data_IF_173068106963
#
_entry.id   IF_173068106963
#
_cell.length_a   1.000
_cell.length_b   1.000
_cell.length_c   1.000
_cell.angle_alpha   90.00
_cell.angle_beta   90.00
_cell.angle_gamma   90.00
#
_symmetry.space_group_name_H-M   'P 1'
#
loop_
_entity.id
_entity.type
_entity.pdbx_description
1 polymer ?
#
# COMPACT_ATOMS: atom_id res chain seq x y z
N UNK A 1 14.26 -29.47 16.70
CA UNK A 1 14.82 -29.02 16.07
C UNK A 1 13.82 -28.53 14.62
N UNK A 2 12.81 -30.24 14.21
CA UNK A 2 12.52 -29.98 12.75
C UNK A 2 11.25 -29.02 12.93
N UNK A 3 10.23 -28.77 13.95
CA UNK A 3 9.04 -28.37 14.16
C UNK A 3 9.98 -26.99 14.36
N UNK A 4 10.39 -26.22 14.77
CA UNK A 4 11.03 -24.55 14.88
C UNK A 4 12.26 -24.56 13.15
N UNK A 5 12.42 -24.76 12.90
CA UNK A 5 12.77 -25.00 11.04
C UNK A 5 11.32 -25.18 10.37
N UNK A 6 10.10 -25.50 10.67
CA UNK A 6 8.98 -25.30 10.24
C UNK A 6 8.21 -24.40 10.36
N UNK A 7 8.23 -24.09 11.25
CA UNK A 7 7.77 -23.04 11.93
C UNK A 7 7.90 -21.54 11.48
N UNK A 8 9.74 -21.33 11.45
CA UNK A 8 10.43 -20.15 10.74
C UNK A 8 10.00 -20.46 8.94
N UNK A 9 9.83 -21.08 8.34
CA UNK A 9 9.59 -21.60 7.34
C UNK A 9 8.01 -20.89 6.85
N UNK A 10 7.37 -21.39 7.96
CA UNK A 10 5.96 -21.32 7.28
C UNK A 10 5.54 -19.45 7.74
N UNK A 11 6.36 -18.83 8.96
CA UNK A 11 6.03 -17.27 9.24
C UNK A 11 7.04 -16.81 7.91
N UNK A 12 7.81 -17.10 7.40
CA UNK A 12 8.60 -16.15 6.25
C UNK A 12 7.48 -16.60 4.97
N UNK A 13 6.88 -17.57 4.83
CA UNK A 13 6.09 -17.92 3.44
C UNK A 13 4.75 -17.14 3.75
N UNK A 14 4.07 -16.59 4.86
CA UNK A 14 3.30 -16.21 5.16
C UNK A 14 3.00 -14.37 4.88
N UNK A 15 4.31 -14.40 5.76
CA UNK A 15 5.15 -12.79 5.44
C UNK A 15 5.22 -12.31 3.77
N UNK A 16 5.75 -13.31 3.46
CA UNK A 16 6.00 -13.12 1.82
C UNK A 16 4.80 -12.73 0.87
N UNK A 17 3.65 -13.63 1.34
CA UNK A 17 2.29 -13.86 0.84
C UNK A 17 2.03 -12.42 0.64
N UNK A 18 2.32 -12.13 2.04
CA UNK A 18 1.17 -10.55 2.04
C UNK A 18 2.03 -9.58 1.30
N UNK A 19 2.97 -9.60 2.06
CA UNK A 19 3.94 -8.43 0.58
C UNK A 19 4.17 -8.28 -0.48
N UNK A 20 3.94 -9.87 -0.66
CA UNK A 20 3.71 -10.18 -2.57
C UNK A 20 2.68 -9.31 -3.20
N UNK A 21 1.73 -9.63 -2.32
CA UNK A 21 -0.10 -8.77 -2.41
C UNK A 21 -0.02 -7.71 -2.21
N UNK A 22 0.58 -7.29 -1.16
CA UNK A 22 0.75 -5.69 -1.32
C UNK A 22 1.88 -5.00 -2.71
N UNK A 23 2.46 -4.97 -2.59
CA UNK A 23 3.65 -4.90 -3.74
C UNK A 23 2.91 -4.72 -5.19
N UNK A 24 2.21 -5.99 -5.34
CA UNK A 24 1.84 -6.06 -6.54
C UNK A 24 -0.12 -4.74 -6.51
N UNK A 25 -0.19 -4.82 -5.72
CA UNK A 25 -1.60 -3.67 -5.77
C UNK A 25 -0.63 -2.30 -6.32
N UNK A 26 -0.02 -2.07 -4.87
CA UNK A 26 1.02 -0.68 -4.63
C UNK A 26 1.65 -0.82 -6.33
N UNK A 27 2.18 -1.55 -6.59
CA UNK A 27 3.32 -1.19 -8.26
C UNK A 27 2.35 -0.28 -9.35
N UNK A 28 0.67 -0.81 -9.13
CA UNK A 28 -0.16 -0.38 -9.77
C UNK A 28 -0.44 1.10 -9.12
N UNK A 29 -0.23 1.97 -8.62
CA UNK A 29 -0.53 3.17 -8.08
C UNK A 29 -0.61 4.35 -9.47
N UNK A 30 -0.79 4.54 -9.16
CA UNK A 30 -1.46 5.49 -10.95
C UNK A 30 -1.15 4.96 -12.07
N UNK A 31 -1.23 3.78 -12.35
CA UNK A 31 -1.43 3.51 -14.16
C UNK A 31 -2.78 3.65 -14.16
N UNK A 32 -3.10 3.57 -15.57
CA UNK A 32 -4.02 3.49 -16.39
C UNK A 32 -4.43 2.55 -17.47
N UNK A 33 -5.43 1.60 -17.43
CA UNK A 33 -5.10 0.28 -18.18
C UNK A 33 -5.39 0.32 -19.63
N UNK A 34 -6.64 1.46 -19.76
CA UNK A 34 -7.03 1.64 -21.32
C UNK A 34 -6.27 3.01 -21.76
N UNK A 35 -5.81 3.87 -21.34
CA UNK A 35 -5.17 5.10 -22.05
C UNK A 35 -3.52 4.94 -21.96
N UNK A 36 -2.98 4.04 -21.82
CA UNK A 36 -1.24 3.99 -22.26
C UNK A 36 -0.63 4.31 -21.43
N UNK A 37 -0.82 4.89 -20.44
CA UNK A 37 0.21 5.56 -19.69
C UNK A 37 -0.31 5.29 -17.85
N UNK A 38 0.37 6.20 -16.54
CA UNK A 38 0.12 6.85 -15.96
C UNK A 38 -0.92 7.93 -16.19
N UNK A 39 -1.67 7.73 -14.88
CA UNK A 39 -2.27 8.61 -14.48
C UNK A 39 -2.50 9.10 -13.10
N UNK A 40 -1.70 9.81 -12.13
CA UNK A 40 -1.53 10.13 -11.03
C UNK A 40 -2.85 11.25 -10.34
N UNK A 41 -3.22 11.11 -9.09
CA UNK A 41 -4.36 11.62 -8.59
C UNK A 41 -3.99 12.77 -7.97
N UNK A 42 -5.44 14.17 -7.81
CA UNK A 42 -5.15 14.90 -6.98
C UNK A 42 -5.65 14.38 -5.68
N UNK A 43 -5.14 14.33 -4.67
CA UNK A 43 -5.69 14.20 -3.42
C UNK A 43 -5.96 15.78 -3.01
N UNK A 44 -7.35 15.64 -2.22
CA UNK A 44 -7.80 17.11 -2.01
C UNK A 44 -7.65 18.57 -2.63
N UNK A 45 -7.71 19.36 -2.15
CA UNK A 45 -7.08 20.73 -2.87
C UNK A 45 -5.64 20.75 -3.30
N UNK A 46 -5.52 19.72 -3.41
CA UNK A 46 -3.76 20.12 -3.76
C UNK A 46 -3.48 20.15 -5.33
N UNK A 47 -2.20 20.82 -5.76
CA UNK A 47 -1.94 21.45 -6.71
C UNK A 47 -0.73 20.76 -7.59
N UNK A 48 -0.06 19.86 -7.09
CA UNK A 48 0.34 18.61 -7.27
C UNK A 48 0.39 17.07 -7.30
N UNK A 49 -0.25 16.89 -8.44
CA UNK A 49 -0.21 15.16 -8.46
C UNK A 49 0.84 14.23 -7.50
N UNK A 50 -0.14 13.11 -7.17
CA UNK A 50 -0.04 12.04 -5.75
C UNK A 50 -0.20 10.76 -6.69
N UNK A 51 0.55 9.64 -6.36
CA UNK A 51 0.40 8.00 -6.56
C UNK A 51 0.15 7.51 -5.47
N UNK A 52 0.08 8.38 -4.62
CA UNK A 52 -0.40 7.87 -2.81
C UNK A 52 -0.61 9.12 -1.98
N UNK A 53 -1.05 8.28 -0.75
CA UNK A 53 -1.20 9.18 0.46
C UNK A 53 -1.06 7.84 1.64
N UNK A 54 0.29 8.83 2.32
CA UNK A 54 0.47 8.30 3.77
C UNK A 54 -0.37 8.92 5.58
N UNK A 55 -0.93 7.66 5.51
CA UNK A 55 -2.06 8.53 6.88
C UNK A 55 -2.69 9.85 6.21
N UNK A 56 -3.35 9.87 5.37
CA UNK A 56 -4.21 11.02 4.40
C UNK A 56 -3.29 12.13 3.85
N UNK A 57 -2.22 12.33 4.02
CA UNK A 57 -1.53 13.38 4.02
C UNK A 57 -0.75 13.51 2.88
N UNK A 58 -0.45 14.39 1.70
CA UNK A 58 0.53 14.28 0.98
C UNK A 58 1.70 15.16 1.13
N UNK A 59 1.88 15.59 2.05
CA UNK A 59 3.52 15.35 2.63
C UNK A 59 3.87 14.97 3.95
N UNK A 60 3.22 13.43 4.03
CA UNK A 60 3.40 13.10 5.08
C UNK A 60 4.54 12.17 4.38
N UNK A 61 5.89 11.81 5.49
CA UNK A 61 7.01 10.98 4.62
C UNK A 61 6.73 9.07 5.22
N UNK A 62 6.24 9.15 6.38
CA UNK A 62 6.31 7.85 6.86
C UNK A 62 4.63 7.24 7.95
N UNK A 63 4.18 6.30 7.68
CA UNK A 63 2.73 6.08 8.45
C UNK A 63 2.38 4.80 8.60
N UNK A 64 1.34 4.31 8.96
CA UNK A 64 0.99 2.78 9.00
C UNK A 64 -0.49 2.78 8.07
N UNK A 65 -0.73 3.87 7.93
CA UNK A 65 -2.11 3.56 6.67
C UNK A 65 -1.49 3.87 5.06
N UNK A 66 -1.48 3.56 4.07
CA UNK A 66 -1.30 3.91 2.82
C UNK A 66 -2.72 4.13 1.84
N UNK A 67 -2.95 5.04 1.17
CA UNK A 67 -3.98 4.70 -0.19
C UNK A 67 -3.45 5.35 -1.11
N UNK A 68 -3.88 4.66 -2.12
CA UNK A 68 -3.53 4.90 -3.46
C UNK A 68 -4.76 4.21 -4.40
N UNK A 69 -4.75 4.73 -5.63
CA UNK A 69 -5.39 4.62 -6.48
C UNK A 69 -5.01 4.13 -7.95
N UNK A 70 -5.42 3.32 -8.93
CA UNK A 70 -5.10 3.11 -10.25
C UNK A 70 -5.99 2.95 -11.07
N UNK A 71 -6.40 2.86 -12.27
CA UNK A 71 -7.46 3.77 -13.35
C UNK A 71 -7.79 2.07 -14.09
N UNK A 72 -9.11 1.59 -13.75
CA UNK A 72 -8.64 0.06 -14.30
C UNK A 72 -10.12 0.29 -15.47
N UNK A 73 -10.92 1.16 -15.87
CA UNK A 73 -11.92 1.43 -16.47
C UNK A 73 -11.95 2.55 -17.57
N UNK A 74 -11.29 3.93 -17.52
CA UNK A 74 -10.84 4.79 -18.09
C UNK A 74 -10.32 4.75 -18.98
N UNK A 75 -10.82 5.58 -20.28
CA UNK A 75 -9.95 5.26 -21.45
C UNK A 75 -9.12 6.14 -21.45
N UNK A 76 -9.21 7.72 -20.65
CA UNK A 76 -8.18 8.58 -20.70
C UNK A 76 -7.79 8.94 -19.44
N UNK A 77 -6.73 9.29 -19.09
CA UNK A 77 -5.88 9.89 -17.82
C UNK A 77 -7.33 11.06 -16.92
N UNK A 78 -7.34 10.69 -15.40
CA UNK A 78 -8.21 11.65 -15.09
C UNK A 78 -7.44 11.68 -13.44
N UNK A 79 -7.99 12.77 -12.93
CA UNK A 79 -6.64 13.27 -11.75
C UNK A 79 -8.25 13.25 -10.41
N UNK A 80 -9.11 12.52 -11.36
CA UNK A 80 -10.46 12.04 -10.31
C UNK A 80 -10.20 10.43 -9.29
N UNK A 81 -10.31 10.04 -8.49
CA UNK A 81 -10.76 8.49 -8.25
C UNK A 81 -11.80 8.38 -8.26
N UNK A 82 -12.47 7.14 -9.14
CA UNK A 82 -13.19 6.24 -8.97
C UNK A 82 -13.03 5.07 -8.13
N UNK A 83 -14.51 5.13 -7.59
CA UNK A 83 -15.05 3.95 -6.59
C UNK A 83 -13.90 2.36 -6.76
N UNK A 84 -13.80 2.30 -8.28
CA UNK A 84 -13.59 0.88 -8.54
C UNK A 84 -11.61 1.38 -8.41
N UNK A 85 -11.47 2.11 -8.27
CA UNK A 85 -9.88 2.68 -8.36
C UNK A 85 -9.31 2.91 -7.01
N UNK A 86 -10.01 2.76 -6.13
CA UNK A 86 -9.53 3.14 -4.51
C UNK A 86 -8.82 2.23 -3.92
N UNK A 87 -7.95 2.32 -3.23
CA UNK A 87 -7.42 1.23 -3.04
C UNK A 87 -6.57 1.75 -1.68
N UNK A 88 -5.74 0.50 -0.71
CA UNK A 88 -4.92 0.68 0.10
C UNK A 88 -4.80 -0.15 1.07
N UNK A 89 -3.53 0.28 2.11
CA UNK A 89 -3.26 -0.80 3.05
C UNK A 89 -3.24 0.10 4.48
N UNK A 90 -3.50 -0.70 5.80
CA UNK A 90 -3.28 -0.01 7.05
C UNK A 90 -2.85 -1.57 7.84
N UNK A 91 -2.80 -0.94 8.99
CA UNK A 91 -2.68 -2.02 10.13
C UNK A 91 -3.97 -2.15 10.85
N UNK A 92 -4.45 -2.67 11.23
CA UNK A 92 -5.18 -2.83 12.30
C UNK A 92 -4.78 -2.99 13.69
N UNK A 93 -4.62 -2.29 14.77
CA UNK A 93 -3.73 -2.34 16.03
C UNK A 93 -4.75 -3.43 17.05
N UNK A 94 -5.65 -3.52 17.08
CA UNK A 94 -6.89 -3.86 17.36
C UNK A 94 -6.67 -5.87 17.26
N UNK A 95 -7.70 -5.66 16.46
CA UNK A 95 -6.97 -7.17 15.96
C UNK A 95 -5.71 -7.72 15.35
N UNK A 96 -4.68 -6.51 15.27
CA UNK A 96 -3.29 -7.53 14.67
C UNK A 96 -3.40 -8.08 13.43
N UNK A 97 -3.76 -7.15 12.55
CA UNK A 97 -3.90 -7.66 11.35
C UNK A 97 -3.24 -6.59 10.31
N UNK A 98 -2.88 -6.86 8.77
CA UNK A 98 -3.12 -5.82 7.53
C UNK A 98 -4.71 -5.93 6.91
N UNK A 99 -4.61 -5.20 6.66
CA UNK A 99 -5.96 -4.75 6.12
C UNK A 99 -5.78 -4.21 4.70
N UNK A 100 -6.69 -4.50 3.76
CA UNK A 100 -7.00 -4.11 2.23
C UNK A 100 -8.58 -3.59 2.70
N UNK A 101 -8.35 -1.86 2.03
CA UNK A 101 -9.43 -1.54 2.09
C UNK A 101 -10.22 -1.82 0.69
N UNK A 102 -11.82 -1.96 1.07
CA UNK A 102 -12.49 -2.96 0.01
C UNK A 102 -14.15 -2.01 -0.24
N UNK A 103 -13.78 -1.27 -1.47
CA UNK A 103 -14.57 -0.46 -1.94
C UNK A 103 -16.27 -0.93 -1.92
N UNK A 104 -17.42 -1.20 -1.32
CA UNK A 104 -18.58 -1.26 -1.85
C UNK A 104 -19.59 -0.38 -2.52
N UNK A 105 -19.37 1.03 -2.60
CA UNK A 105 -20.63 2.06 -3.41
C UNK A 105 -19.65 3.08 -3.75
N UNK A 106 -19.21 3.81 -2.79
CA UNK A 106 -18.32 5.16 -3.40
C UNK A 106 -17.01 5.49 -2.69
N UNK A 107 -16.38 6.73 -2.81
CA UNK A 107 -14.80 7.11 -2.61
C UNK A 107 -15.28 8.29 -1.23
N UNK A 108 -16.45 8.46 -0.72
CA UNK A 108 -16.00 9.30 0.42
C UNK A 108 -15.77 8.30 1.58
N UNK A 109 -15.79 7.57 1.83
CA UNK A 109 -15.24 6.44 2.46
C UNK A 109 -14.20 5.96 2.45
N UNK A 110 -13.64 6.11 1.35
CA UNK A 110 -12.34 6.13 1.53
C UNK A 110 -10.95 6.90 2.12
N UNK A 111 -11.24 6.25 3.70
CA UNK A 111 -10.22 7.12 4.23
C UNK A 111 -9.34 6.11 5.42
N UNK A 112 -8.14 6.23 5.88
CA UNK A 112 -7.43 5.38 6.97
C UNK A 112 -8.36 5.36 8.10
N UNK A 113 -9.43 5.98 8.49
CA UNK A 113 -10.26 5.85 10.21
C UNK A 113 -11.43 5.21 9.73
N UNK A 114 -11.87 5.05 8.32
CA UNK A 114 -13.32 4.62 8.03
C UNK A 114 -13.22 2.91 8.36
N UNK A 115 -14.42 2.11 8.23
CA UNK A 115 -14.82 1.17 8.26
C UNK A 115 -14.78 0.21 7.89
N UNK A 116 -14.42 0.18 6.39
CA UNK A 116 -14.33 -0.54 4.85
C UNK A 116 -13.48 -1.19 5.14
N UNK A 117 -12.66 -1.72 5.64
CA UNK A 117 -11.32 -2.71 5.50
C UNK A 117 -11.82 -4.05 5.87
N UNK A 118 -10.78 -4.79 5.00
CA UNK A 118 -11.29 -6.45 5.06
C UNK A 118 -9.68 -6.82 5.55
N UNK A 119 -9.36 -7.85 6.41
CA UNK A 119 -8.37 -8.89 7.16
C UNK A 119 -7.74 -9.49 6.29
N UNK A 120 -6.57 -9.45 5.70
CA UNK A 120 -6.00 -10.11 4.57
C UNK A 120 -5.24 -11.25 5.15
N UNK A 121 -4.68 -10.72 6.82
CA UNK A 121 -3.67 -11.54 7.23
C UNK A 121 -3.94 -12.90 7.22
N UNK A 122 -3.23 -14.21 7.67
CA UNK A 122 -3.60 -15.11 7.86
C UNK A 122 -4.09 -15.31 8.83
N UNK A 123 -4.95 -16.20 9.62
CA UNK A 123 -5.34 -16.76 11.13
C UNK A 123 -4.21 -17.08 11.98
N UNK A 124 -3.13 -17.14 11.06
CA UNK A 124 -1.81 -18.24 11.88
C UNK A 124 -0.85 -16.31 12.04
N UNK A 125 -0.90 -15.87 12.02
CA UNK A 125 -0.33 -14.24 12.07
C UNK A 125 -0.64 -13.19 13.22
N UNK A 126 0.50 -12.95 14.06
CA UNK A 126 0.05 -12.05 14.77
C UNK A 126 0.63 -10.38 14.19
N UNK A 127 -0.03 -9.42 13.67
CA UNK A 127 0.94 -8.60 13.17
C UNK A 127 1.32 -7.73 13.84
N UNK A 128 2.34 -7.64 14.30
CA UNK A 128 2.86 -6.51 15.65
C UNK A 128 3.15 -4.76 15.08
N UNK A 129 3.33 -4.42 13.64
CA UNK A 129 3.79 -3.32 12.84
C UNK A 129 3.97 -3.31 11.57
N UNK A 130 3.25 -2.74 10.96
CA UNK A 130 3.12 -2.39 8.87
C UNK A 130 3.66 -0.79 10.09
N UNK A 131 4.43 -0.28 8.67
CA UNK A 131 4.46 1.17 8.33
C UNK A 131 5.26 1.09 6.55
N UNK A 132 4.49 2.20 6.37
CA UNK A 132 4.91 2.80 4.93
C UNK A 132 5.82 3.63 5.33
N UNK A 133 7.00 4.17 4.76
CA UNK A 133 8.12 5.35 4.09
C UNK A 133 8.33 5.72 2.72
N UNK A 134 8.29 6.95 2.50
CA UNK A 134 8.14 7.10 1.11
C UNK A 134 9.47 8.15 0.89
N UNK A 135 10.15 7.87 -0.04
CA UNK A 135 11.18 9.31 -0.34
C UNK A 135 11.20 9.24 -2.17
N UNK A 136 10.53 10.75 -2.35
CA UNK A 136 10.59 11.51 -3.77
C UNK A 136 11.61 12.16 -3.94
N UNK A 137 12.16 11.57 -5.22
CA UNK A 137 13.05 13.02 -5.92
C UNK A 137 12.80 13.13 -7.41
N UNK A 138 13.34 14.39 -7.41
CA UNK A 138 12.60 14.94 -8.78
C UNK A 138 14.08 14.60 -9.67
N UNK A 139 13.93 14.56 -11.31
CA UNK A 139 15.02 14.18 -11.86
C UNK A 139 15.26 15.53 -12.61
N UNK A 140 16.03 16.04 -13.60
CA UNK A 140 16.77 17.21 -14.27
C UNK A 140 15.68 17.28 -14.99
N UNK A 141 14.73 16.35 -15.82
CA UNK A 141 13.62 16.04 -16.53
C UNK A 141 12.44 16.32 -15.95
N UNK A 142 12.26 17.06 -14.73
CA UNK A 142 11.03 16.85 -14.28
C UNK A 142 10.53 15.73 -13.58
N UNK A 143 10.52 14.85 -13.88
CA UNK A 143 10.35 13.37 -13.87
C UNK A 143 10.08 13.07 -11.90
N UNK A 144 9.20 12.41 -11.67
CA UNK A 144 9.44 12.04 -9.83
C UNK A 144 9.36 10.93 -9.82
N UNK A 145 10.70 10.36 -9.03
CA UNK A 145 10.74 8.94 -8.83
C UNK A 145 10.33 8.78 -7.10
N UNK A 146 9.50 7.61 -7.16
CA UNK A 146 9.35 7.71 -5.63
C UNK A 146 8.79 6.36 -5.56
N UNK A 147 10.32 6.04 -4.32
CA UNK A 147 10.43 5.04 -3.61
C UNK A 147 9.48 4.54 -2.48
N UNK A 148 8.67 3.50 -2.48
CA UNK A 148 8.70 3.39 -1.34
C UNK A 148 8.90 2.11 -0.60
N UNK A 149 8.81 2.39 0.99
CA UNK A 149 9.41 1.11 2.01
C UNK A 149 8.62 0.73 2.40
N UNK A 150 8.24 -0.68 2.37
CA UNK A 150 7.00 -1.66 3.09
C UNK A 150 7.63 -2.07 4.33
N UNK A 151 7.52 -1.70 5.95
CA UNK A 151 8.07 -2.85 6.79
C UNK A 151 7.05 -3.36 7.30
N UNK A 152 7.14 -4.57 7.94
CA UNK A 152 6.35 -5.53 8.28
C UNK A 152 6.77 -6.27 9.67
N UNK A 153 6.37 -6.38 10.77
CA UNK A 153 6.72 -7.17 11.59
C UNK A 153 5.57 -8.26 12.17
N UNK A 154 6.07 -9.29 12.20
CA UNK A 154 4.89 -10.73 12.76
C UNK A 154 5.63 -11.81 13.25
N UNK A 155 4.37 -12.51 14.14
CA UNK A 155 4.65 -13.73 14.80
C UNK A 155 4.03 -14.69 14.29
N UNK A 156 3.80 -15.79 14.88
CA UNK A 156 2.83 -16.51 14.59
C UNK A 156 2.61 -16.52 16.15
N UNK A 157 0.71 -17.11 16.21
CA UNK A 157 -0.08 -16.83 17.48
C UNK A 157 0.29 -18.06 18.26
N UNK A 158 0.55 -19.26 17.60
CA UNK A 158 0.97 -19.89 18.46
C UNK A 158 2.31 -20.54 18.96
N UNK A 159 3.20 -19.39 18.32
CA UNK A 159 4.29 -19.68 18.84
C UNK A 159 5.04 -18.19 18.85
N UNK A 160 4.80 -17.49 19.52
CA UNK A 160 5.57 -15.91 19.72
C UNK A 160 6.98 -15.76 19.41
N UNK A 161 7.33 -16.64 20.16
CA UNK A 161 8.50 -16.29 19.98
C UNK A 161 9.19 -16.70 18.40
N UNK A 162 8.64 -17.05 17.88
CA UNK A 162 8.86 -16.67 16.58
C UNK A 162 8.27 -15.72 16.21
N UNK A 163 9.37 -14.78 15.89
CA UNK A 163 9.34 -13.25 15.14
C UNK A 163 10.08 -13.02 14.06
N UNK A 164 9.55 -12.50 13.03
CA UNK A 164 10.01 -12.32 11.81
C UNK A 164 9.98 -10.48 11.34
N UNK A 165 11.18 -9.82 11.03
CA UNK A 165 10.70 -8.25 10.37
C UNK A 165 11.31 -8.02 9.22
N UNK A 166 10.54 -7.91 8.37
CA UNK A 166 10.78 -8.01 6.59
C UNK A 166 10.43 -6.85 6.58
N UNK A 167 11.45 -6.25 5.46
CA UNK A 167 11.67 -4.40 4.81
C UNK A 167 11.30 -5.09 3.41
N UNK A 168 10.66 -4.01 2.33
CA UNK A 168 10.53 -4.25 1.04
C UNK A 168 10.72 -2.89 0.67
N UNK A 169 11.47 -2.31 -0.02
CA UNK A 169 11.31 -1.07 -1.33
C UNK A 169 10.96 -1.37 -2.14
N UNK A 170 9.90 -0.56 -2.87
CA UNK A 170 9.56 -0.49 -4.66
C UNK A 170 9.48 1.03 -5.36
N UNK A 171 10.38 0.70 -6.52
CA UNK A 171 10.18 1.76 -7.14
C UNK A 171 8.46 2.22 -7.71
N UNK A 172 8.04 3.48 -7.45
CA UNK A 172 6.70 3.20 -8.15
C UNK A 172 6.91 4.04 -9.64
N UNK A 173 5.62 3.54 -10.82
CA UNK A 173 5.97 4.40 -11.50
C UNK A 173 6.02 5.99 -11.98
N UNK A 174 7.19 6.29 -12.52
CA UNK A 174 7.38 7.72 -13.22
C UNK A 174 6.02 8.33 -13.62
N UNK A 175 5.87 9.40 -12.41
CA UNK A 175 5.19 10.42 -13.21
C UNK A 175 6.00 11.61 -14.09
N UNK A 176 5.51 12.16 -15.34
CA UNK A 176 5.95 13.22 -15.74
C UNK A 176 5.14 14.26 -15.01
N UNK A 177 5.86 15.11 -14.77
CA UNK A 177 5.16 16.51 -14.09
C UNK A 177 4.89 17.38 -15.45
N UNK A 178 3.94 17.21 -15.50
CA UNK A 178 4.11 18.46 -17.45
C UNK A 178 4.22 19.63 -16.90
N UNK A 179 5.27 20.69 -17.43
CA UNK A 179 5.49 22.27 -16.81
C UNK A 179 3.99 22.45 -16.97
#
# INVERSE_FOLDING_TARGET
MQARLDAKTRLSLEISRLLTMMETEIRRAGLCYQCGGASPYFFGNGHEPQLLLIDETPSQHQGQCLRFAYQQDSTHPTNSVGKDDAKGFRLDTEAHAIEVYENHRDTANWSCESGYWRDISSRALKISHLSFSRNAVRTEDGRRITALTIKVSASLIRQPSQRKDVSRTLVLANTVVSP
#
